data_IF_619626405398
#
_entry.id   IF_619626405398
#
_cell.length_a   1.000
_cell.length_b   1.000
_cell.length_c   1.000
_cell.angle_alpha   90.00
_cell.angle_beta   90.00
_cell.angle_gamma   90.00
#
_symmetry.space_group_name_H-M   'P 1'
#
loop_
_entity.id
_entity.type
_entity.pdbx_description
1 polymer ?
#
# COMPACT_ATOMS: atom_id res chain seq x y z
N UNK A 1 -34.59 -14.32 10.24
CA UNK A 1 -34.34 -12.87 9.90
C UNK A 1 -35.39 -12.22 9.03
N UNK A 2 -35.68 -11.28 9.39
CA UNK A 2 -36.65 -10.28 8.73
C UNK A 2 -35.46 -9.56 7.51
N UNK A 3 -35.70 -10.09 6.09
CA UNK A 3 -35.13 -9.88 4.95
C UNK A 3 -35.05 -8.28 4.73
N UNK A 4 -36.14 -7.10 5.67
CA UNK A 4 -36.16 -5.72 5.58
C UNK A 4 -34.73 -4.97 6.30
N UNK A 5 -34.56 -5.87 7.34
CA UNK A 5 -33.17 -5.09 8.34
C UNK A 5 -32.04 -5.65 7.82
N UNK A 6 -31.78 -6.73 6.86
CA UNK A 6 -30.40 -7.34 6.08
C UNK A 6 -30.36 -6.33 5.11
N UNK A 7 -31.61 -5.62 4.33
CA UNK A 7 -31.25 -5.23 3.44
C UNK A 7 -30.79 -3.42 3.17
N UNK A 8 -30.96 -2.75 4.65
CA UNK A 8 -31.45 -1.68 5.04
C UNK A 8 -29.60 -1.66 5.86
N UNK A 9 -29.10 -2.78 6.12
CA UNK A 9 -27.42 -2.50 6.49
C UNK A 9 -26.55 -2.69 4.94
N UNK A 10 -26.35 -3.50 3.93
CA UNK A 10 -26.17 -3.43 2.87
C UNK A 10 -26.42 -1.80 2.26
N UNK A 11 -27.70 -1.03 2.23
CA UNK A 11 -28.12 0.38 2.11
C UNK A 11 -26.60 1.47 2.22
N UNK A 12 -26.82 0.72 4.11
CA UNK A 12 -25.76 1.90 4.42
C UNK A 12 -24.81 1.75 4.86
N UNK A 13 -23.61 0.05 4.47
CA UNK A 13 -22.43 -0.22 4.05
C UNK A 13 -22.07 0.53 2.49
N UNK A 14 -22.87 0.57 1.67
CA UNK A 14 -22.45 1.00 -0.08
C UNK A 14 -22.38 2.54 0.41
N UNK A 15 -23.30 3.14 1.20
CA UNK A 15 -23.32 4.76 0.97
C UNK A 15 -21.85 5.13 1.73
N UNK A 16 -21.65 4.47 3.01
CA UNK A 16 -20.32 4.58 3.55
C UNK A 16 -18.72 4.90 2.67
N UNK A 17 -19.03 3.41 1.94
CA UNK A 17 -17.93 3.61 1.01
C UNK A 17 -18.05 4.27 -0.15
N UNK A 18 -19.37 4.47 -0.69
CA UNK A 18 -19.01 5.39 -1.68
C UNK A 18 -18.63 7.27 -1.67
N UNK A 19 -18.92 7.51 0.17
CA UNK A 19 -17.91 8.49 0.57
C UNK A 19 -16.83 8.64 0.54
N UNK A 20 -15.65 7.53 1.21
CA UNK A 20 -14.72 7.37 1.10
C UNK A 20 -14.13 7.32 -0.54
N UNK A 21 -14.26 6.82 -1.62
CA UNK A 21 -14.25 7.38 -2.85
C UNK A 21 -14.23 8.38 -3.16
N UNK A 22 -15.10 9.06 -2.91
CA UNK A 22 -15.86 11.18 -3.22
C UNK A 22 -14.25 11.41 -2.71
N UNK A 23 -13.67 11.22 -1.13
CA UNK A 23 -12.77 11.99 -0.84
C UNK A 23 -11.02 11.74 -1.41
N UNK A 24 -11.35 10.85 -2.54
CA UNK A 24 -10.04 10.10 -2.73
C UNK A 24 -9.58 10.66 -4.22
N UNK A 25 -10.54 11.43 -5.00
CA UNK A 25 -10.81 12.01 -6.15
C UNK A 25 -9.98 13.85 -6.05
N UNK A 26 -10.18 14.60 -5.23
CA UNK A 26 -9.54 15.68 -5.13
C UNK A 26 -8.16 16.22 -4.63
N UNK A 27 -7.47 15.24 -4.57
CA UNK A 27 -6.10 15.67 -4.34
C UNK A 27 -5.01 14.89 -5.28
N UNK A 28 -5.23 15.80 -6.57
CA UNK A 28 -4.55 15.33 -7.48
C UNK A 28 -4.86 17.70 -8.28
N UNK A 29 -4.46 18.22 -7.36
CA UNK A 29 -3.26 19.28 -8.03
C UNK A 29 -2.70 20.38 -6.43
N UNK A 30 -1.71 20.91 -6.76
CA UNK A 30 -0.96 21.98 -5.96
C UNK A 30 0.38 21.34 -5.41
N UNK A 31 0.94 20.51 -6.06
CA UNK A 31 2.56 20.27 -5.70
C UNK A 31 2.92 20.35 -7.01
N UNK A 32 2.57 21.32 -8.00
CA UNK A 32 4.19 21.66 -8.74
C UNK A 32 4.07 23.44 -8.71
N UNK A 33 4.38 24.18 -8.01
CA UNK A 33 5.36 25.88 -8.33
C UNK A 33 5.96 25.64 -6.73
N UNK A 34 7.25 25.64 -7.01
CA UNK A 34 8.29 25.77 -6.09
C UNK A 34 10.04 26.37 -6.45
N UNK A 35 9.98 26.67 -7.92
CA UNK A 35 11.35 27.47 -7.67
C UNK A 35 12.01 28.37 -6.79
N UNK A 36 13.27 27.55 -6.34
CA UNK A 36 14.29 28.46 -6.16
C UNK A 36 15.77 27.74 -5.72
N UNK A 37 16.90 28.73 -6.51
CA UNK A 37 17.76 28.11 -6.59
C UNK A 37 19.26 27.74 -5.64
N UNK A 38 19.72 26.79 -5.65
CA UNK A 38 20.36 26.06 -4.45
C UNK A 38 21.04 25.06 -5.25
N UNK A 39 22.37 25.71 -5.50
CA UNK A 39 23.16 24.94 -6.13
C UNK A 39 24.06 23.68 -4.84
N UNK A 40 24.31 22.78 -5.34
CA UNK A 40 25.23 21.83 -4.87
C UNK A 40 25.10 20.26 -4.83
N UNK A 41 26.02 19.67 -5.51
CA UNK A 41 25.93 17.78 -5.43
C UNK A 41 25.40 16.90 -6.87
N UNK A 42 25.41 17.05 -7.58
CA UNK A 42 24.99 15.55 -8.71
C UNK A 42 25.79 14.04 -8.26
N UNK A 43 24.94 13.72 -7.67
CA UNK A 43 24.08 12.23 -8.10
C UNK A 43 22.94 11.18 -7.70
N UNK A 44 22.32 11.77 -8.25
CA UNK A 44 21.00 11.63 -9.02
C UNK A 44 20.60 11.55 -10.65
N UNK A 45 20.95 10.03 -10.37
CA UNK A 45 20.49 9.08 -11.43
C UNK A 45 19.97 7.95 -11.24
N UNK A 46 18.64 8.23 -10.28
CA UNK A 46 17.69 7.05 -10.60
C UNK A 46 16.48 7.67 -11.40
N UNK A 47 16.85 7.69 -12.36
CA UNK A 47 15.89 7.13 -13.59
C UNK A 47 15.60 5.79 -12.79
N UNK A 48 14.11 5.56 -13.13
CA UNK A 48 13.44 4.36 -12.40
C UNK A 48 13.05 4.02 -13.55
N UNK A 49 13.99 3.36 -14.19
CA UNK A 49 13.70 2.72 -15.56
C UNK A 49 13.33 0.67 -15.50
N UNK A 50 12.21 0.71 -15.59
CA UNK A 50 11.48 -0.62 -15.72
C UNK A 50 12.80 -1.74 -15.99
N UNK A 51 12.21 -2.98 -15.70
CA UNK A 51 12.71 -4.17 -16.12
C UNK A 51 14.44 -4.53 -15.16
N UNK A 52 14.23 -4.96 -13.88
CA UNK A 52 15.24 -5.49 -12.96
C UNK A 52 14.80 -6.17 -12.40
N UNK A 53 14.72 -7.48 -12.24
CA UNK A 53 14.72 -8.45 -11.38
C UNK A 53 15.91 -8.66 -10.40
N UNK A 54 16.11 -7.76 -9.91
CA UNK A 54 17.69 -7.80 -8.92
C UNK A 54 16.92 -7.66 -7.89
N UNK A 55 17.45 -8.08 -7.11
CA UNK A 55 17.82 -8.26 -5.49
C UNK A 55 17.97 -6.45 -5.08
N UNK A 56 17.26 -5.55 -4.58
CA UNK A 56 17.78 -4.41 -4.22
C UNK A 56 17.68 -4.70 -2.41
N UNK A 57 19.09 -4.07 -1.99
CA UNK A 57 19.53 -3.86 -0.87
C UNK A 57 19.23 -2.70 -0.15
N UNK A 58 19.01 -2.38 1.37
CA UNK A 58 18.75 -1.86 2.17
C UNK A 58 18.30 -0.43 1.61
N UNK A 59 16.77 -0.71 0.93
CA UNK A 59 16.00 0.33 0.41
C UNK A 59 14.96 0.96 1.92
N UNK A 60 14.81 1.78 1.25
CA UNK A 60 13.86 2.84 2.54
C UNK A 60 12.31 2.88 1.68
N UNK A 61 11.15 2.27 2.79
CA UNK A 61 9.96 2.36 2.21
C UNK A 61 9.10 2.53 3.12
N UNK A 62 8.49 3.02 2.75
CA UNK A 62 7.13 4.14 3.67
C UNK A 62 5.72 3.06 3.49
N UNK A 63 5.06 2.73 4.32
CA UNK A 63 3.70 2.11 4.63
C UNK A 63 2.80 2.95 5.35
N UNK A 64 1.40 2.68 5.34
CA UNK A 64 0.42 2.79 6.44
C UNK A 64 0.29 1.94 7.25
N UNK A 65 0.59 2.32 8.26
CA UNK A 65 0.67 1.65 9.57
C UNK A 65 -0.91 1.33 10.18
N UNK A 66 -1.86 1.93 9.61
CA UNK A 66 -3.25 1.83 9.93
C UNK A 66 -4.20 0.21 9.76
N UNK A 67 -3.31 -0.15 8.31
CA UNK A 67 -4.01 -1.42 8.21
C UNK A 67 -3.04 -2.32 7.43
N UNK A 68 -2.91 -3.32 8.40
CA UNK A 68 -2.21 -4.95 7.18
C UNK A 68 -3.09 -5.80 7.51
N UNK A 69 -3.00 -6.78 6.12
CA UNK A 69 -4.13 -7.36 5.81
C UNK A 69 -3.41 -8.91 5.41
N UNK A 70 -3.86 -10.08 6.15
CA UNK A 70 -3.32 -10.90 5.75
C UNK A 70 -3.72 -11.95 4.66
N UNK A 71 -2.49 -11.93 3.47
CA UNK A 71 -2.82 -12.50 2.33
C UNK A 71 -3.55 -13.20 1.88
N UNK A 72 -4.41 -14.32 2.24
CA UNK A 72 -5.23 -15.00 2.24
C UNK A 72 -6.93 -14.12 1.79
N UNK A 73 -6.90 -13.41 2.85
CA UNK A 73 -8.21 -12.51 2.23
C UNK A 73 -7.84 -10.97 1.17
N UNK A 74 -6.64 -10.32 0.84
CA UNK A 74 -6.16 -9.87 -0.30
C UNK A 74 -6.57 -10.74 -1.55
N UNK A 75 -5.49 -11.78 -1.80
CA UNK A 75 -6.22 -12.47 -3.16
C UNK A 75 -7.60 -13.05 -3.10
N UNK A 76 -8.44 -13.10 -1.98
CA UNK A 76 -9.47 -13.21 -2.44
C UNK A 76 -10.24 -11.89 -3.01
N UNK A 77 -9.69 -10.23 -2.12
CA UNK A 77 -10.77 -9.26 -2.64
C UNK A 77 -9.75 -8.88 -3.91
N UNK A 78 -8.94 -8.98 -4.69
CA UNK A 78 -8.20 -8.91 -5.94
C UNK A 78 -8.95 -9.99 -7.04
N UNK A 79 -9.46 -10.86 -6.80
CA UNK A 79 -10.43 -12.10 -7.60
C UNK A 79 -11.65 -10.96 -7.76
N UNK A 80 -12.40 -10.94 -6.59
CA UNK A 80 -13.89 -10.84 -6.89
C UNK A 80 -13.93 -8.94 -6.06
N UNK A 81 -13.33 -8.01 -6.52
CA UNK A 81 -13.59 -6.70 -6.03
C UNK A 81 -13.22 -6.38 -7.31
N UNK A 82 -14.26 -4.98 -7.83
CA UNK A 82 -14.34 -4.35 -9.21
C UNK A 82 -13.22 -3.57 -9.56
N UNK A 83 -12.75 -2.64 -7.94
CA UNK A 83 -11.63 -2.07 -7.98
C UNK A 83 -10.22 -2.87 -8.74
N UNK A 84 -10.22 -3.99 -8.78
CA UNK A 84 -8.99 -4.68 -9.45
C UNK A 84 -9.34 -5.49 -10.58
N UNK A 85 -10.35 -5.03 -11.51
CA UNK A 85 -10.46 -5.60 -12.75
C UNK A 85 -9.55 -5.23 -13.62
N UNK A 86 -9.38 -6.46 -14.61
CA UNK A 86 -8.11 -6.26 -15.53
C UNK A 86 -6.30 -6.59 -14.50
N UNK A 87 -6.56 -7.28 -13.37
CA UNK A 87 -5.36 -7.85 -13.01
C UNK A 87 -4.45 -8.72 -13.32
N UNK A 88 -3.09 -8.87 -13.42
CA UNK A 88 -2.31 -9.54 -13.74
C UNK A 88 -2.66 -11.36 -13.26
N UNK A 89 -3.13 -12.46 -13.90
CA UNK A 89 -3.29 -13.65 -13.12
C UNK A 89 -1.73 -14.29 -12.75
N UNK A 90 -1.12 -13.93 -13.32
CA UNK A 90 0.25 -14.47 -13.13
C UNK A 90 0.56 -14.01 -12.10
N UNK A 91 0.73 -12.45 -11.41
CA UNK A 91 1.09 -12.13 -10.51
C UNK A 91 0.34 -12.38 -9.32
N UNK A 92 -0.97 -12.99 -9.38
CA UNK A 92 -1.95 -13.35 -8.45
C UNK A 92 -1.79 -14.54 -8.07
N UNK A 93 -1.55 -15.31 -9.06
CA UNK A 93 -1.14 -16.84 -8.41
C UNK A 93 0.54 -16.94 -7.62
N UNK A 94 1.39 -15.69 -7.81
CA UNK A 94 2.48 -15.87 -7.71
C UNK A 94 2.34 -15.03 -5.90
N UNK A 95 1.12 -14.56 -6.47
CA UNK A 95 0.85 -13.62 -4.27
C UNK A 95 0.35 -14.48 -4.08
N UNK A 96 -0.57 -15.93 -4.17
CA UNK A 96 -0.88 -16.77 -3.55
C UNK A 96 0.09 -18.20 -3.06
N UNK A 97 1.52 -17.59 -3.00
CA UNK A 97 2.32 -18.82 -2.68
C UNK A 97 3.03 -18.03 -1.47
N UNK A 98 2.35 -17.07 -0.72
CA UNK A 98 3.18 -16.07 0.60
C UNK A 98 2.12 -16.78 1.51
N UNK A 99 1.69 -17.85 1.56
CA UNK A 99 0.91 -18.10 3.03
C UNK A 99 1.70 -17.70 4.48
N UNK A 100 0.87 -17.24 4.94
CA UNK A 100 0.92 -16.88 6.14
C UNK A 100 1.84 -15.12 6.13
N UNK A 101 1.58 -14.69 4.88
CA UNK A 101 2.65 -13.68 4.95
C UNK A 101 1.66 -12.52 5.02
N UNK A 102 2.29 -11.10 5.36
CA UNK A 102 1.52 -10.14 5.99
C UNK A 102 1.69 -9.20 4.72
N UNK A 103 0.21 -8.22 4.15
CA UNK A 103 0.37 -7.13 2.75
C UNK A 103 0.06 -5.77 4.03
N UNK A 104 0.68 -4.75 3.69
CA UNK A 104 0.75 -3.52 3.84
C UNK A 104 0.23 -2.60 2.60
N UNK A 105 -0.52 -1.77 2.71
CA UNK A 105 -0.64 -0.32 1.84
C UNK A 105 0.23 0.73 2.01
N UNK A 106 0.49 1.15 0.70
CA UNK A 106 1.79 2.29 0.49
C UNK A 106 0.45 3.42 -0.47
N UNK A 107 0.89 4.33 -0.67
CA UNK A 107 0.37 5.54 -1.86
C UNK A 107 0.30 4.64 -2.91
N UNK A 108 1.51 4.52 -3.59
CA UNK A 108 1.93 3.67 -4.51
C UNK A 108 2.00 2.39 -5.04
N UNK A 109 2.30 1.56 -3.97
CA UNK A 109 2.71 0.15 -4.11
C UNK A 109 1.99 -0.34 -2.80
N UNK A 110 1.74 -1.90 -2.84
CA UNK A 110 1.58 -2.85 -1.96
C UNK A 110 3.08 -3.79 -1.49
N UNK A 111 3.23 -3.80 0.26
CA UNK A 111 4.10 -4.49 0.15
C UNK A 111 4.05 -5.54 1.12
N UNK A 112 4.83 -6.78 1.02
CA UNK A 112 4.14 -8.21 1.05
C UNK A 112 5.74 -8.47 1.86
N UNK A 113 5.48 -9.19 3.25
CA UNK A 113 6.10 -9.46 4.18
C UNK A 113 5.79 -10.58 5.08
N UNK A 114 7.07 -11.15 5.33
CA UNK A 114 6.89 -12.51 5.78
C UNK A 114 6.03 -12.13 7.46
N UNK A 115 5.34 -12.89 8.54
CA UNK A 115 5.01 -12.42 9.16
C UNK A 115 5.78 -11.87 10.50
N UNK A 116 7.48 -12.53 10.53
CA UNK A 116 8.21 -12.20 11.45
C UNK A 116 8.30 -10.85 11.34
N UNK A 117 9.04 -10.29 9.92
CA UNK A 117 8.99 -9.09 9.46
C UNK A 117 8.60 -7.59 9.97
N UNK A 118 6.77 -8.71 9.32
CA UNK A 118 5.75 -7.70 10.26
C UNK A 118 5.61 -7.27 11.23
N UNK A 119 5.95 -8.10 12.23
CA UNK A 119 6.26 -7.83 13.79
C UNK A 119 7.45 -6.79 14.47
N UNK A 120 8.29 -6.53 13.01
CA UNK A 120 9.31 -5.75 13.58
C UNK A 120 8.82 -4.21 13.44
N UNK A 121 7.69 -3.96 12.87
CA UNK A 121 6.63 -2.59 12.40
C UNK A 121 5.95 -2.54 14.21
N UNK A 122 5.71 -1.36 14.36
CA UNK A 122 4.87 -0.84 15.55
C UNK A 122 3.81 -0.61 14.71
N UNK A 123 2.53 -1.56 15.87
CA UNK A 123 1.00 -1.33 15.25
C UNK A 123 0.61 -0.20 16.46
N UNK A 124 0.18 1.00 15.71
CA UNK A 124 -0.64 1.92 16.36
C UNK A 124 -1.78 2.14 16.01
N UNK A 125 -2.83 2.88 16.81
CA UNK A 125 -4.51 2.85 16.40
C UNK A 125 -4.37 4.30 17.05
N UNK A 126 -4.88 5.57 16.03
CA UNK A 126 -4.81 6.73 16.41
C UNK A 126 -6.65 7.24 15.53
N UNK A 127 -7.33 7.93 16.24
CA UNK A 127 -9.11 8.28 15.98
C UNK A 127 -8.12 9.34 14.97
N UNK A 128 -7.51 10.65 14.68
CA UNK A 128 -7.63 11.45 14.40
C UNK A 128 -6.21 12.31 13.68
N UNK A 129 -5.75 10.88 12.86
CA UNK A 129 -4.39 11.01 12.55
C UNK A 129 -4.22 9.87 11.38
N UNK A 130 -3.35 10.13 10.26
CA UNK A 130 -2.47 8.83 9.65
C UNK A 130 -1.13 8.88 10.14
N UNK A 131 -1.08 7.36 10.40
CA UNK A 131 0.19 6.67 10.64
C UNK A 131 0.93 6.29 9.25
N UNK A 132 2.27 6.77 9.82
CA UNK A 132 3.30 5.80 8.51
C UNK A 132 4.16 5.31 9.13
N UNK A 133 4.83 4.08 9.06
CA UNK A 133 5.86 3.70 9.47
C UNK A 133 6.84 3.68 8.30
N UNK A 134 7.48 4.66 8.14
CA UNK A 134 9.34 3.97 7.96
C UNK A 134 10.06 3.51 8.30
N UNK A 135 10.94 2.16 7.32
CA UNK A 135 11.62 1.07 7.38
C UNK A 135 12.55 0.94 6.59
N UNK A 136 13.34 0.14 6.52
CA UNK A 136 14.67 -0.32 5.71
C UNK A 136 14.70 -1.69 5.57
N UNK A 137 14.74 -2.35 4.16
CA UNK A 137 14.63 -3.70 3.76
C UNK A 137 15.08 -3.64 2.42
N UNK A 138 15.31 -5.13 2.35
CA UNK A 138 15.90 -5.79 0.48
C UNK A 138 14.37 -6.12 0.16
N UNK A 139 14.73 -5.18 -1.23
CA UNK A 139 13.09 -5.49 -1.74
C UNK A 139 13.61 -7.08 -2.70
N UNK A 140 13.20 -8.23 -2.33
CA UNK A 140 13.20 -9.15 -3.14
C UNK A 140 13.05 -9.42 -4.57
N UNK A 141 11.71 -8.71 -4.98
CA UNK A 141 11.00 -8.90 -6.10
C UNK A 141 9.84 -8.05 -6.17
N UNK A 142 9.49 -7.75 -7.46
CA UNK A 142 8.45 -6.84 -7.67
C UNK A 142 7.64 -6.85 -8.64
N UNK A 143 6.05 -6.71 -8.82
CA UNK A 143 5.78 -7.61 -10.02
C UNK A 143 4.48 -6.18 -10.35
N UNK A 144 3.72 -6.18 -11.13
CA UNK A 144 3.08 -5.15 -11.48
C UNK A 144 1.41 -5.89 -11.20
N UNK A 145 0.73 -5.31 -10.67
CA UNK A 145 -0.83 -6.29 -10.54
C UNK A 145 -1.46 -6.15 -12.07
N UNK A 146 -1.42 -5.31 -12.77
CA UNK A 146 -1.90 -5.10 -14.09
C UNK A 146 -2.04 -3.73 -14.09
N UNK A 147 -2.62 -3.08 -15.20
CA UNK A 147 -2.67 -1.95 -15.75
C UNK A 147 -3.28 -1.03 -15.11
N UNK A 148 -2.43 0.11 -14.38
CA UNK A 148 -3.75 1.01 -13.41
C UNK A 148 -4.07 0.70 -12.21
N UNK A 149 -3.40 -0.28 -11.91
CA UNK A 149 -3.59 -0.87 -10.79
C UNK A 149 -1.79 -0.82 -9.52
N UNK A 150 -1.78 -0.74 -8.34
CA UNK A 150 -0.89 -0.62 -7.90
C UNK A 150 -0.12 -2.21 -8.12
N UNK A 151 1.46 -1.76 -8.20
CA UNK A 151 2.74 -2.53 -8.33
C UNK A 151 2.57 -3.46 -6.86
N UNK A 152 3.07 -5.03 -6.63
CA UNK A 152 3.30 -5.41 -5.29
C UNK A 152 4.85 -5.93 -5.33
N UNK A 153 5.12 -5.28 -4.19
CA UNK A 153 6.78 -5.42 -3.65
C UNK A 153 6.59 -6.45 -2.86
N UNK A 154 8.04 -7.49 -3.07
CA UNK A 154 7.77 -8.50 -1.49
C UNK A 154 9.39 -8.02 -1.17
N UNK A 155 9.40 -8.18 0.37
CA UNK A 155 10.78 -7.61 0.94
C UNK A 155 10.96 -8.49 2.11
N UNK A 156 11.86 -8.78 2.38
CA UNK A 156 12.41 -9.07 3.17
C UNK A 156 13.74 -8.11 4.60
N UNK A 157 13.75 -8.63 5.32
CA UNK A 157 14.98 -8.06 6.36
C UNK A 157 14.19 -6.93 6.81
N UNK A 158 12.98 -6.74 7.12
CA UNK A 158 12.73 -5.16 7.90
C UNK A 158 13.21 -4.47 8.80
N UNK A 159 13.68 -3.40 8.85
CA UNK A 159 13.94 -2.83 10.21
C UNK A 159 13.00 -1.82 10.25
N UNK A 160 12.55 -0.78 10.99
CA UNK A 160 11.48 -0.25 11.56
C UNK A 160 12.73 1.40 11.98
N UNK A 161 12.62 2.43 11.47
CA UNK A 161 13.36 3.35 11.41
C UNK A 161 12.46 4.26 12.37
N UNK A 162 11.56 5.12 12.29
CA UNK A 162 10.17 6.23 12.17
C UNK A 162 9.51 5.80 12.13
N UNK A 163 8.15 6.28 12.96
CA UNK A 163 6.75 6.48 12.87
C UNK A 163 6.46 8.00 12.71
N UNK A 164 5.89 8.18 11.61
CA UNK A 164 5.14 9.23 11.32
C UNK A 164 4.09 9.63 11.53
N UNK A 165 3.50 10.69 12.82
CA UNK A 165 1.86 10.92 12.49
C UNK A 165 1.49 11.90 11.95
N UNK A 166 0.68 12.21 11.08
CA UNK A 166 -0.10 13.36 10.29
C UNK A 166 -1.91 13.60 10.45
N UNK A 167 -1.87 14.77 11.40
CA UNK A 167 -3.27 15.03 11.97
C UNK A 167 -3.66 15.26 11.00
N UNK A 168 -5.13 14.37 10.93
CA UNK A 168 -6.41 14.84 9.82
C UNK A 168 -6.69 16.44 10.07
N UNK A 169 -6.31 17.66 9.36
CA UNK A 169 -6.74 18.99 8.96
C UNK A 169 -7.97 18.74 8.14
N UNK A 170 -9.15 19.25 9.26
CA UNK A 170 -10.45 19.05 8.38
C UNK A 170 -10.64 20.64 8.26
#
# INVERSE_FOLDING_TARGET
>A
MNNKYFLGIIIIIIAVLAVIFAFSLDYQTNYLNGSSNGSVNTNENSSFNQSNNGLQTNVQLTISAEQSFPMEKIAEEIKTHPAYEGYDEDTLKWLETFNGSIMFTSKDYFVVMDKNDAENLPTSFVNDAFIYDDFTCDIIEKRSLGKDLKDIIYVKNVKFENQRIVPMIF
#
